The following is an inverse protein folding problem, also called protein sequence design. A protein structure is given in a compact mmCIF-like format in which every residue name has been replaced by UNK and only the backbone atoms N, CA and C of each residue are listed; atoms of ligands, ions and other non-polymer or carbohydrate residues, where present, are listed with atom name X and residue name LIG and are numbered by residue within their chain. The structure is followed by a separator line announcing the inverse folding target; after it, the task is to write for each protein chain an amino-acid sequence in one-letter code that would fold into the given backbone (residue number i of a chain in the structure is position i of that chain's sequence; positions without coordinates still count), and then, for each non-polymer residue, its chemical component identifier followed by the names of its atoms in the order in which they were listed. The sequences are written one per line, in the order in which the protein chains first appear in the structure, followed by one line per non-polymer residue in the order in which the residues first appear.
data_IF_523039396149
#
_entry.id   IF_523039396149
#
_cell.length_a   1.000
_cell.length_b   1.000
_cell.length_c   1.000
_cell.angle_alpha   90.00
_cell.angle_beta   90.00
_cell.angle_gamma   90.00
#
_symmetry.space_group_name_H-M   'P 1'
#
loop_
_entity.id
_entity.type
_entity.pdbx_description
1 polymer ?
#
# COMPACT_ATOMS: atom_id res chain seq x y z
N UNK A 1 36.98 -6.62 -2.63
CA UNK A 1 35.46 -5.81 -1.58
C UNK A 1 34.62 -5.77 -2.83
N UNK A 2 33.29 -6.92 -2.69
CA UNK A 2 32.46 -6.44 -3.84
C UNK A 2 31.54 -5.54 -3.19
N UNK A 3 31.80 -4.06 -3.55
CA UNK A 3 30.73 -3.38 -3.55
C UNK A 3 29.59 -3.50 -3.92
N UNK A 4 28.67 -3.59 -2.99
CA UNK A 4 26.80 -3.37 -3.28
C UNK A 4 27.00 -2.81 -4.10
N UNK A 5 26.13 -3.19 -5.18
CA UNK A 5 26.31 -2.47 -6.14
C UNK A 5 25.01 -1.13 -6.36
N UNK A 6 24.60 -0.20 -6.43
CA UNK A 6 23.57 0.65 -5.91
C UNK A 6 22.31 -0.09 -6.63
N UNK A 7 22.19 -0.88 -7.83
CA UNK A 7 21.06 -1.42 -8.08
C UNK A 7 20.53 -2.83 -7.41
N UNK A 8 21.42 -3.02 -6.41
CA UNK A 8 21.27 -4.74 -5.77
C UNK A 8 20.54 -3.89 -4.24
N UNK A 9 20.72 -2.92 -3.96
CA UNK A 9 20.02 -1.74 -2.79
C UNK A 9 18.90 -1.89 -3.18
N UNK A 10 18.43 -1.07 -4.35
CA UNK A 10 17.44 -0.79 -4.99
C UNK A 10 16.35 -1.65 -4.85
N UNK A 11 16.75 -3.03 -5.18
CA UNK A 11 16.13 -3.67 -5.91
C UNK A 11 15.62 -4.56 -4.07
N UNK A 12 16.07 -4.54 -3.38
CA UNK A 12 16.04 -4.97 -2.60
C UNK A 12 15.20 -4.68 -1.49
N UNK A 13 15.10 -2.65 -1.45
CA UNK A 13 14.03 -2.06 -0.95
C UNK A 13 12.69 -2.19 -1.70
N UNK A 14 12.73 -2.36 -3.25
CA UNK A 14 11.16 -2.77 -4.07
C UNK A 14 11.01 -4.32 -3.24
N UNK A 15 12.10 -5.05 -2.99
CA UNK A 15 10.69 -6.38 -3.12
C UNK A 15 10.35 -6.25 -1.21
N UNK A 16 10.73 -5.23 -0.86
CA UNK A 16 9.86 -4.90 0.69
C UNK A 16 8.45 -4.12 0.40
N UNK A 17 8.16 -3.28 -0.25
CA UNK A 17 7.36 -2.60 -0.80
C UNK A 17 5.99 -3.43 -0.54
N UNK A 18 5.91 -4.73 -1.10
CA UNK A 18 4.30 -5.18 -0.84
C UNK A 18 4.15 -5.45 0.35
N UNK A 19 5.56 -6.13 1.21
CA UNK A 19 4.93 -6.22 2.66
C UNK A 19 4.92 -5.15 3.17
N UNK A 20 5.41 -3.70 3.14
CA UNK A 20 4.93 -2.44 3.98
C UNK A 20 3.78 -2.11 3.34
N UNK A 21 3.22 -2.60 2.31
CA UNK A 21 2.15 -1.82 1.49
C UNK A 21 0.59 -2.42 2.03
N UNK A 22 1.08 -4.36 2.19
CA UNK A 22 0.03 -4.68 3.12
C UNK A 22 0.08 -4.78 4.31
N UNK A 23 0.94 -3.82 5.12
CA UNK A 23 0.42 -3.64 6.68
C UNK A 23 -0.23 -2.16 6.40
N UNK A 24 -0.39 -1.42 5.48
CA UNK A 24 -1.08 -0.14 5.13
C UNK A 24 -2.11 0.03 4.35
N UNK A 25 -2.73 -1.55 4.52
CA UNK A 25 -3.91 -1.56 2.95
C UNK A 25 -4.79 -1.37 3.20
N UNK A 26 -5.14 -0.73 4.46
CA UNK A 26 -6.73 0.28 4.78
C UNK A 26 -6.77 1.12 4.18
N UNK A 27 -4.90 2.37 4.81
CA UNK A 27 -5.01 3.62 4.06
C UNK A 27 -4.78 3.64 2.62
N UNK A 28 -4.29 2.54 2.16
CA UNK A 28 -4.00 2.86 0.54
C UNK A 28 -5.56 2.05 -0.16
N UNK A 29 -6.36 1.25 0.47
CA UNK A 29 -6.87 1.36 -0.01
C UNK A 29 -8.36 2.14 0.00
N UNK A 30 -8.15 3.11 0.76
CA UNK A 30 -9.08 4.50 0.92
C UNK A 30 -8.40 5.61 -0.39
N UNK A 31 -7.20 5.67 -0.25
CA UNK A 31 -6.77 6.38 -1.21
C UNK A 31 -7.16 5.92 -2.73
N UNK A 32 -7.17 4.48 -2.99
CA UNK A 32 -7.14 3.84 -4.37
C UNK A 32 -8.79 4.23 -4.89
N UNK A 33 -9.78 4.52 -3.70
CA UNK A 33 -11.09 4.74 -3.92
C UNK A 33 -10.73 6.02 -4.56
N UNK A 34 -10.41 7.17 -3.85
CA UNK A 34 -10.62 8.58 -4.18
C UNK A 34 -10.16 8.62 -5.71
N UNK A 35 -8.92 8.17 -5.90
CA UNK A 35 -7.90 8.19 -7.16
C UNK A 35 -9.12 7.35 -8.35
N UNK A 36 -9.77 6.35 -8.20
CA UNK A 36 -10.73 5.82 -9.23
C UNK A 36 -12.27 6.16 -9.14
N UNK A 37 -12.58 7.18 -7.81
CA UNK A 37 -13.50 8.35 -8.23
C UNK A 37 -13.26 9.12 -8.81
N UNK A 38 -12.23 9.63 -8.99
CA UNK A 38 -11.86 10.89 -9.18
C UNK A 38 -11.51 10.53 -10.93
N UNK A 39 -10.94 9.36 -11.22
CA UNK A 39 -10.99 9.19 -13.09
C UNK A 39 -12.03 8.47 -13.40
N UNK A 40 -13.36 8.37 -12.58
CA UNK A 40 -14.43 7.43 -13.86
C UNK A 40 -15.01 7.95 -14.34
N UNK A 41 -14.63 9.42 -14.85
CA UNK A 41 -15.27 9.80 -15.75
C UNK A 41 -14.69 11.40 -16.73
N UNK A 42 -13.53 10.90 -17.07
CA UNK A 42 -12.62 11.72 -18.39
C UNK A 42 -11.64 12.62 -17.87
N UNK A 43 -12.05 13.22 -16.43
CA UNK A 43 -11.43 13.49 -15.53
C UNK A 43 -9.93 13.38 -15.25
N UNK A 44 -8.71 14.42 -15.57
CA UNK A 44 -7.29 14.22 -15.19
C UNK A 44 -6.96 14.15 -13.87
N UNK A 45 -6.38 13.39 -13.42
CA UNK A 45 -6.30 13.11 -11.91
C UNK A 45 -5.39 14.15 -11.81
N UNK A 46 -5.45 15.49 -11.21
CA UNK A 46 -4.76 16.33 -11.01
C UNK A 46 -4.40 16.32 -9.21
N UNK A 47 -2.95 17.12 -9.42
CA UNK A 47 -2.38 16.97 -7.87
C UNK A 47 -2.87 17.19 -7.02
N UNK A 48 -3.00 16.58 -5.82
CA UNK A 48 -3.62 17.07 -4.35
C UNK A 48 -5.28 16.90 -4.18
N UNK A 49 -5.76 15.67 -5.55
CA UNK A 49 -7.14 15.61 -5.40
C UNK A 49 -7.62 14.98 -4.07
N UNK A 50 -6.88 13.93 -3.47
CA UNK A 50 -6.65 12.97 -2.93
C UNK A 50 -5.34 13.35 -1.74
N UNK A 51 -4.81 14.01 -1.95
CA UNK A 51 -3.93 14.36 -0.74
C UNK A 51 -4.16 14.27 0.61
N UNK A 52 -5.55 14.47 1.49
CA UNK A 52 -6.00 13.62 2.86
C UNK A 52 -5.62 12.43 3.04
N UNK A 53 -6.14 11.57 2.14
CA UNK A 53 -5.90 10.19 1.65
C UNK A 53 -4.36 9.79 1.78
N UNK A 54 -3.81 10.35 0.54
CA UNK A 54 -2.36 9.95 0.50
C UNK A 54 -1.34 10.48 1.55
N UNK A 55 -1.82 11.66 2.41
CA UNK A 55 -1.21 11.85 3.98
C UNK A 55 -1.09 10.95 4.80
N UNK A 56 -2.72 10.09 4.84
CA UNK A 56 -2.81 8.90 5.72
C UNK A 56 -1.72 7.83 5.01
N UNK A 57 -1.98 7.73 4.05
CA UNK A 57 -0.74 6.54 3.66
C UNK A 57 0.31 6.80 4.01
N UNK A 58 0.97 7.69 3.15
CA UNK A 58 2.26 8.19 3.37
C UNK A 58 2.62 8.11 5.07
N UNK A 59 1.85 8.65 6.20
CA UNK A 59 2.23 8.70 7.31
C UNK A 59 2.23 7.06 8.09
N UNK A 60 1.19 5.92 7.62
CA UNK A 60 1.13 4.49 7.69
C UNK A 60 2.63 4.14 7.28
N UNK A 61 2.83 4.17 5.67
CA UNK A 61 4.56 3.87 5.32
C UNK A 61 5.76 4.47 6.24
N UNK A 62 6.11 5.97 6.59
CA UNK A 62 6.98 6.38 6.94
C UNK A 62 6.73 5.59 8.49
N UNK A 63 5.74 5.51 8.87
CA UNK A 63 5.97 4.77 10.30
C UNK A 63 6.19 3.21 10.36
N UNK A 64 5.70 2.55 9.34
CA UNK A 64 5.99 0.79 8.80
C UNK A 64 7.50 0.60 8.51
N UNK A 65 8.40 1.69 7.99
CA UNK A 65 10.07 1.74 7.48
C UNK A 65 10.69 1.50 8.97
N UNK A 66 10.06 2.53 9.80
CA UNK A 66 10.54 2.70 11.03
C UNK A 66 10.77 1.86 12.16
N UNK A 67 9.63 0.82 11.91
CA UNK A 67 9.53 -0.30 13.40
C UNK A 67 10.85 -1.22 12.75
N UNK A 68 11.54 -1.29 13.88
CA UNK A 68 12.64 -2.95 13.48
C UNK A 68 11.72 -4.02 13.53
N UNK A 69 11.91 -4.92 12.68
CA UNK A 69 10.90 -6.23 13.13
C UNK A 69 10.91 -7.35 13.71
N UNK A 70 10.55 -6.81 14.79
CA UNK A 70 10.10 -7.97 15.79
C UNK A 70 8.67 -8.52 14.80
N UNK A 71 9.03 -9.91 14.85
CA UNK A 71 8.36 -10.97 14.39
C UNK A 71 7.13 -10.52 15.56
N UNK A 72 5.99 -10.00 15.47
CA UNK A 72 4.74 -10.27 16.11
C UNK A 72 3.92 -10.08 15.21
N UNK A 73 3.24 -11.20 15.05
CA UNK A 73 1.66 -11.56 15.27
C UNK A 73 0.89 -10.32 13.74
N UNK A 74 0.79 -11.15 12.61
CA UNK A 74 -0.08 -10.53 11.99
C UNK A 74 -1.49 -10.87 12.99
N UNK A 75 -2.25 -9.90 13.33
CA UNK A 75 -3.62 -10.00 13.91
C UNK A 75 -4.55 -10.09 12.53
N UNK A 76 -5.10 -10.90 12.33
CA UNK A 76 -6.54 -11.34 11.19
C UNK A 76 -6.48 -10.60 10.45
N UNK A 77 -5.80 -11.20 8.65
CA UNK A 77 -6.85 -11.52 7.85
C UNK A 77 -7.90 -12.54 8.50
N UNK A 78 -8.78 -11.96 8.84
CA UNK A 78 -10.45 -12.68 8.85
C UNK A 78 -10.81 -12.35 7.23
N UNK A 79 -10.74 -13.81 6.40
CA UNK A 79 -11.13 -14.45 5.41
C UNK A 79 -12.42 -14.19 5.00
N UNK A 80 -13.03 -13.06 4.83
CA UNK A 80 -14.46 -12.66 4.78
C UNK A 80 -15.14 -13.04 3.53
N UNK A 81 -14.76 -14.34 3.84
CA UNK A 81 -15.86 -14.92 2.61
C UNK A 81 -16.81 -14.31 2.54
N UNK A 82 -17.04 -13.35 1.39
CA UNK A 82 -18.27 -12.88 0.68
C UNK A 82 -17.98 -14.03 -0.57
N UNK A 83 -18.91 -15.88 -0.64
CA UNK A 83 -18.80 -16.38 -1.29
C UNK A 83 -19.89 -15.46 -2.27
N UNK A 84 -19.40 -14.66 -3.54
CA UNK A 84 -20.13 -14.16 -4.65
C UNK A 84 -20.49 -15.10 -5.55
N UNK A 85 -21.68 -16.24 -5.04
CA UNK A 85 -22.70 -16.90 -5.81
C UNK A 85 -22.49 -15.99 -7.08
N UNK A 86 -22.12 -16.08 -8.49
CA UNK A 86 -22.20 -16.19 -9.67
C UNK A 86 -22.86 -17.05 -10.17
N UNK A 87 -24.27 -17.19 -9.69
CA UNK A 87 -25.53 -17.44 -10.05
C UNK A 87 -25.91 -16.95 -11.37
N UNK A 88 -25.51 -17.39 -12.28
CA UNK A 88 -26.32 -18.08 -13.52
C UNK A 88 -26.79 -16.71 -14.62
#
# INVERSE_FOLDING_TARGET
MSGTNPWTRSRERMRRFPDLLAQCFTEAAVYGKCVVSTTTGKQELKKDLCVKEFEALKTCFVSAVSKPKTISTLPGQKKKSRHLDVTK
#
